data_IF_058171406976
#
_entry.id   IF_058171406976
#
_cell.length_a   1.000
_cell.length_b   1.000
_cell.length_c   1.000
_cell.angle_alpha   90.00
_cell.angle_beta   90.00
_cell.angle_gamma   90.00
#
_symmetry.space_group_name_H-M   'P 1'
#
loop_
_entity.id
_entity.type
_entity.pdbx_description
1 polymer ?
#
# COMPACT_ATOMS: atom_id res chain seq x y z
N UNK A 1 24.32 18.47 -9.73
CA UNK A 1 23.58 18.86 -11.39
C UNK A 1 22.15 19.39 -10.66
N UNK A 2 21.11 20.32 -11.42
CA UNK A 2 20.46 21.13 -11.10
C UNK A 2 18.98 20.37 -10.80
N UNK A 3 18.81 19.67 -11.98
CA UNK A 3 17.82 18.61 -11.74
C UNK A 3 18.07 17.24 -10.80
N UNK A 4 18.98 16.74 -10.66
CA UNK A 4 19.03 15.86 -9.55
C UNK A 4 18.63 16.32 -8.31
N UNK A 5 18.97 17.79 -7.58
CA UNK A 5 18.82 18.22 -6.11
C UNK A 5 17.52 18.45 -6.19
N UNK A 6 16.77 19.41 -7.75
CA UNK A 6 15.53 19.54 -7.49
C UNK A 6 14.86 18.40 -7.80
N UNK A 7 14.60 16.92 -7.72
CA UNK A 7 13.90 16.24 -8.30
C UNK A 7 14.03 15.31 -6.68
N UNK A 8 15.33 15.61 -5.25
CA UNK A 8 15.21 15.00 -4.38
C UNK A 8 14.23 15.54 -3.20
N UNK A 9 14.76 17.24 -3.87
CA UNK A 9 13.80 18.12 -2.84
C UNK A 9 12.22 18.21 -3.57
N UNK A 10 11.67 17.90 -4.26
CA UNK A 10 10.62 18.02 -4.72
C UNK A 10 10.29 16.75 -4.42
N UNK A 11 10.60 15.17 -4.34
CA UNK A 11 9.54 14.22 -4.03
C UNK A 11 9.61 13.98 -2.06
N UNK A 12 10.79 14.40 -1.56
CA UNK A 12 11.32 14.50 -0.16
C UNK A 12 10.54 12.82 0.41
N UNK A 13 11.18 11.80 -0.29
CA UNK A 13 10.97 10.24 -0.27
C UNK A 13 11.53 10.33 1.21
N UNK A 14 11.36 10.41 1.90
CA UNK A 14 12.05 9.78 3.41
C UNK A 14 11.12 8.45 3.98
N UNK A 15 11.48 7.64 4.88
CA UNK A 15 10.52 6.67 5.05
C UNK A 15 9.58 7.33 6.24
N UNK A 16 8.07 7.06 5.81
CA UNK A 16 6.89 7.94 6.43
C UNK A 16 6.31 6.50 7.81
N UNK A 17 6.83 7.05 8.80
CA UNK A 17 5.55 6.54 9.83
C UNK A 17 4.82 7.35 9.93
N UNK A 18 3.42 6.15 9.37
CA UNK A 18 2.09 6.00 9.31
C UNK A 18 1.29 5.84 10.57
N UNK A 19 1.59 6.96 11.31
CA UNK A 19 1.35 7.77 12.80
C UNK A 19 -0.33 8.15 12.53
N UNK A 20 -1.26 8.06 13.09
CA UNK A 20 -2.77 8.76 13.30
C UNK A 20 -3.82 8.13 12.21
N UNK A 21 -4.09 9.62 11.65
CA UNK A 21 -5.19 8.95 11.09
C UNK A 21 -5.05 8.05 10.05
N UNK A 22 -6.31 8.23 9.09
CA UNK A 22 -6.07 7.09 7.79
C UNK A 22 -5.71 8.31 6.50
N UNK A 23 -6.78 9.38 6.42
CA UNK A 23 -6.48 10.58 5.60
C UNK A 23 -4.74 11.27 5.93
N UNK A 24 -4.30 10.90 6.61
CA UNK A 24 -2.70 10.91 6.36
C UNK A 24 -1.61 10.27 5.69
N UNK A 25 -2.29 9.08 5.34
CA UNK A 25 -1.85 8.51 3.81
C UNK A 25 -1.99 9.01 2.58
N UNK A 26 -3.27 9.31 2.56
CA UNK A 26 -3.34 10.51 1.52
C UNK A 26 -2.98 11.58 1.36
N UNK A 27 -2.59 12.37 2.05
CA UNK A 27 -1.42 13.21 2.39
C UNK A 27 -0.29 13.03 1.70
N UNK A 28 0.32 11.78 2.05
CA UNK A 28 1.45 11.86 1.76
C UNK A 28 1.77 11.33 0.17
N UNK A 29 0.53 10.98 -0.27
CA UNK A 29 0.25 10.39 -1.75
C UNK A 29 0.17 11.72 -2.47
N UNK A 30 -0.28 12.57 -2.09
CA UNK A 30 -0.84 14.09 -2.01
C UNK A 30 0.33 14.80 -2.74
N UNK A 31 1.41 14.61 -1.74
CA UNK A 31 2.65 15.39 -1.84
C UNK A 31 3.38 14.34 -2.43
N UNK A 32 3.42 13.29 -3.04
CA UNK A 32 4.21 12.98 -4.19
C UNK A 32 3.82 12.99 -5.58
N UNK A 33 2.76 12.80 -5.74
CA UNK A 33 1.75 13.49 -6.48
C UNK A 33 2.30 15.14 -7.18
N UNK A 34 2.37 15.70 -6.41
CA UNK A 34 2.56 17.22 -6.80
C UNK A 34 4.00 17.67 -7.12
N UNK A 35 4.99 16.36 -6.09
CA UNK A 35 6.51 16.40 -6.43
C UNK A 35 6.54 15.82 -8.53
N UNK A 36 5.80 14.83 -8.33
CA UNK A 36 5.97 14.38 -9.86
C UNK A 36 5.57 15.37 -10.84
N UNK A 37 4.22 16.12 -10.37
CA UNK A 37 3.65 17.05 -11.50
C UNK A 37 4.71 18.42 -11.48
N UNK A 38 5.45 18.65 -10.85
CA UNK A 38 6.01 19.91 -10.96
C UNK A 38 7.70 19.49 -11.45
N UNK A 39 8.07 17.58 -11.29
CA UNK A 39 8.79 17.51 -12.30
C UNK A 39 8.61 17.18 -13.20
N UNK A 40 7.32 17.01 -13.86
CA UNK A 40 7.00 16.88 -15.31
C UNK A 40 6.70 18.04 -15.87
N UNK A 41 6.44 19.09 -15.19
CA UNK A 41 6.81 20.50 -15.55
C UNK A 41 8.08 20.88 -15.95
N UNK A 42 8.80 20.94 -15.51
CA UNK A 42 9.90 20.83 -15.82
C UNK A 42 10.90 20.49 -17.01
N UNK A 43 10.43 19.17 -17.09
CA UNK A 43 10.44 18.26 -18.47
C UNK A 43 10.30 18.63 -19.53
N UNK A 44 8.58 19.50 -19.80
CA UNK A 44 7.96 19.68 -20.78
C UNK A 44 8.72 21.24 -20.98
N UNK A 45 9.31 22.38 -20.05
CA UNK A 45 9.61 23.36 -20.02
C UNK A 45 11.38 22.90 -20.80
N UNK A 46 11.87 21.79 -20.21
CA UNK A 46 13.08 21.53 -20.79
C UNK A 46 12.89 20.95 -22.68
N UNK A 47 11.53 20.57 -23.19
CA UNK A 47 11.39 20.08 -23.83
C UNK A 47 11.34 21.64 -25.40
N UNK A 48 10.98 22.62 -24.43
CA UNK A 48 10.54 23.68 -25.04
C UNK A 48 12.00 24.46 -25.10
N UNK A 49 12.50 24.26 -24.52
CA UNK A 49 14.65 25.06 -24.89
C UNK A 49 15.36 23.88 -25.54
N UNK A 50 15.03 23.07 -25.83
CA UNK A 50 15.88 21.83 -26.38
C UNK A 50 15.50 22.20 -27.94
N UNK A 51 14.12 22.90 -28.16
CA UNK A 51 13.33 23.14 -29.42
C UNK A 51 14.13 23.68 -30.12
N UNK A 52 15.25 25.10 -29.15
CA UNK A 52 15.48 26.55 -29.42
C UNK A 52 16.89 26.44 -29.51
N UNK A 53 17.48 25.58 -29.79
CA UNK A 53 18.78 25.14 -29.64
C UNK A 53 19.58 25.61 -31.13
N UNK A 54 20.08 26.83 -31.49
CA UNK A 54 20.64 27.18 -32.63
C UNK A 54 21.96 26.02 -33.15
N UNK A 55 22.39 25.14 -32.45
CA UNK A 55 23.41 24.53 -33.24
C UNK A 55 23.57 22.72 -32.77
N UNK A 56 21.93 22.44 -32.63
CA UNK A 56 21.64 21.02 -32.49
C UNK A 56 21.25 20.11 -33.74
N UNK A 57 21.78 19.28 -34.44
CA UNK A 57 20.75 19.01 -35.41
C UNK A 57 19.58 18.64 -35.17
N UNK A 58 18.43 18.87 -35.66
CA UNK A 58 17.09 18.67 -35.90
C UNK A 58 16.81 17.27 -35.62
N UNK A 59 17.87 16.27 -36.13
CA UNK A 59 16.71 14.90 -35.86
C UNK A 59 17.41 14.17 -34.21
N UNK A 60 18.55 14.68 -33.87
CA UNK A 60 18.98 14.86 -32.59
C UNK A 60 17.81 15.27 -31.87
N UNK A 61 17.65 16.90 -31.97
CA UNK A 61 16.35 17.15 -31.12
C UNK A 61 15.36 16.21 -31.38
N UNK A 62 14.81 16.10 -32.07
CA UNK A 62 13.35 15.26 -32.16
C UNK A 62 13.65 13.80 -31.35
N UNK A 63 14.67 13.01 -31.42
CA UNK A 63 14.57 12.05 -30.49
C UNK A 63 14.92 12.56 -29.17
N UNK A 64 15.57 13.53 -28.67
CA UNK A 64 15.58 13.83 -27.56
C UNK A 64 13.98 14.38 -26.73
N UNK A 65 12.86 14.83 -27.66
CA UNK A 65 12.14 15.81 -27.60
C UNK A 65 11.15 13.93 -27.05
N UNK A 66 11.41 13.23 -28.07
CA UNK A 66 10.98 11.41 -28.36
C UNK A 66 10.76 10.79 -27.08
N UNK A 67 12.15 11.12 -26.06
CA UNK A 67 12.45 10.23 -24.74
C UNK A 67 11.77 10.93 -23.95
N UNK A 68 11.86 12.82 -23.86
CA UNK A 68 10.84 13.07 -22.45
C UNK A 68 9.48 13.14 -22.97
N UNK A 69 8.94 12.98 -24.16
CA UNK A 69 7.56 12.39 -24.32
C UNK A 69 7.34 11.01 -23.49
N UNK A 70 7.98 10.25 -23.61
CA UNK A 70 8.05 8.85 -23.42
C UNK A 70 8.26 8.73 -21.66
N UNK A 71 9.24 9.55 -21.48
CA UNK A 71 9.05 9.41 -19.67
C UNK A 71 7.74 10.57 -19.06
N UNK A 72 7.18 11.58 -19.87
CA UNK A 72 6.11 12.19 -19.64
C UNK A 72 4.95 11.30 -19.17
N UNK A 73 4.57 10.33 -20.32
CA UNK A 73 3.55 9.48 -20.44
C UNK A 73 3.99 8.58 -19.67
N UNK A 74 4.57 8.45 -18.53
CA UNK A 74 4.88 7.54 -17.75
C UNK A 74 4.64 8.23 -16.63
N UNK A 75 4.94 9.70 -16.35
CA UNK A 75 4.69 10.19 -15.39
C UNK A 75 3.25 10.83 -15.07
N UNK A 76 2.55 10.79 -16.08
CA UNK A 76 0.82 10.71 -16.38
C UNK A 76 0.23 10.12 -15.52
N UNK A 77 0.79 8.41 -15.92
CA UNK A 77 -0.01 6.88 -15.41
C UNK A 77 0.49 6.99 -14.17
N UNK A 78 1.80 7.35 -13.24
CA UNK A 78 2.19 7.67 -11.67
C UNK A 78 1.05 8.83 -10.98
N UNK A 79 0.71 9.74 -11.77
CA UNK A 79 0.04 11.17 -11.05
C UNK A 79 -1.39 10.46 -11.47
N UNK A 80 -1.77 9.62 -12.21
CA UNK A 80 -3.57 9.24 -11.97
C UNK A 80 -3.09 7.63 -10.95
N UNK A 81 -2.58 7.38 -10.75
CA UNK A 81 -2.70 6.22 -10.03
C UNK A 81 -2.36 6.85 -8.39
N UNK A 82 -1.55 7.85 -8.02
CA UNK A 82 -1.24 8.78 -6.79
C UNK A 82 -2.68 9.25 -6.85
N UNK A 83 -3.63 9.95 -7.66
CA UNK A 83 -4.48 10.96 -7.41
C UNK A 83 -5.64 9.72 -6.82
N UNK A 84 -5.47 8.56 -7.51
CA UNK A 84 -6.90 7.53 -6.78
C UNK A 84 -6.44 7.03 -5.53
N UNK A 85 -5.19 6.64 -5.48
CA UNK A 85 -4.94 6.34 -3.81
C UNK A 85 -5.29 7.44 -3.02
N UNK A 86 -5.06 8.87 -3.00
CA UNK A 86 -5.26 10.18 -2.31
C UNK A 86 -6.73 10.10 -2.31
N UNK A 87 -7.68 9.63 -3.13
CA UNK A 87 -8.56 9.56 -2.72
C UNK A 87 -9.69 8.51 -2.24
N UNK A 88 -8.62 7.58 -2.06
CA UNK A 88 -9.23 6.21 -1.48
C UNK A 88 -9.05 6.63 0.20
N UNK A 89 -7.67 7.08 0.67
CA UNK A 89 -7.45 7.25 1.74
C UNK A 89 -8.35 8.59 2.48
N UNK A 90 -8.98 9.74 1.45
CA UNK A 90 -9.54 10.83 1.84
C UNK A 90 -11.22 9.99 1.99
N UNK A 91 -11.32 8.95 1.32
CA UNK A 91 -12.71 8.41 1.78
C UNK A 91 -12.62 7.44 2.78
N UNK A 92 -11.40 7.12 3.48
CA UNK A 92 -11.77 6.21 4.81
C UNK A 92 -11.62 7.29 6.33
N UNK A 93 -11.35 8.35 5.67
CA UNK A 93 -11.46 9.67 6.90
C UNK A 93 -10.68 9.76 7.74
N UNK A 94 -11.45 10.43 8.71
CA UNK A 94 -10.59 10.41 10.35
C UNK A 94 -10.25 9.40 11.26
N UNK A 95 -10.59 7.94 10.43
CA UNK A 95 -10.28 6.84 11.33
C UNK A 95 -9.14 6.89 11.60
N UNK A 96 -8.80 6.17 12.41
CA UNK A 96 -7.06 5.85 12.74
C UNK A 96 -6.29 4.76 12.24
N UNK A 97 -5.40 5.06 12.10
CA UNK A 97 -4.50 3.52 11.33
C UNK A 97 -4.77 2.57 12.56
N UNK A 98 -4.51 1.36 12.06
CA UNK A 98 -4.67 0.49 13.39
C UNK A 98 -6.15 0.88 14.40
N UNK A 99 -7.16 1.28 13.68
CA UNK A 99 -8.32 1.49 14.50
C UNK A 99 -9.14 0.27 14.51
N UNK A 100 -9.48 0.01 16.00
CA UNK A 100 -10.05 -1.42 16.17
C UNK A 100 -11.31 -1.36 16.91
N UNK A 101 -11.66 -2.57 17.02
CA UNK A 101 -13.05 -3.08 17.60
C UNK A 101 -12.45 -3.68 18.89
N UNK A 102 -12.54 -2.76 20.16
CA UNK A 102 -12.55 -3.14 21.33
C UNK A 102 -13.53 -3.70 21.56
N UNK A 103 -13.00 -4.50 22.43
CA UNK A 103 -13.51 -6.07 22.66
C UNK A 103 -14.47 -6.97 21.91
N UNK A 104 -14.31 -6.58 20.34
CA UNK A 104 -15.46 -6.60 19.95
C UNK A 104 -14.88 -7.41 19.09
N UNK A 105 -15.55 -8.17 17.56
CA UNK A 105 -14.80 -8.99 16.64
C UNK A 105 -14.23 -8.11 15.55
N UNK A 106 -13.61 -8.23 14.58
CA UNK A 106 -12.55 -7.83 13.56
C UNK A 106 -14.07 -6.96 12.79
N UNK A 107 -13.73 -5.60 12.19
CA UNK A 107 -14.26 -5.76 10.94
C UNK A 107 -13.93 -6.00 9.65
N UNK A 108 -14.22 -6.19 8.71
CA UNK A 108 -13.93 -5.78 7.58
C UNK A 108 -13.60 -4.75 6.70
N UNK A 109 -12.46 -4.66 5.84
CA UNK A 109 -12.44 -3.35 5.39
C UNK A 109 -13.79 -3.71 3.75
N UNK A 110 -13.85 -1.94 3.21
CA UNK A 110 -14.77 -1.79 1.95
C UNK A 110 -13.89 -2.66 0.88
N UNK A 111 -14.50 -3.35 0.09
CA UNK A 111 -14.34 -3.85 -0.85
C UNK A 111 -13.77 -3.57 -1.68
N UNK A 112 -14.44 -1.91 -2.57
CA UNK A 112 -14.37 -1.45 -3.47
C UNK A 112 -13.07 -0.53 -2.85
N UNK A 113 -12.73 -0.04 -1.59
CA UNK A 113 -11.39 1.06 -1.26
C UNK A 113 -10.39 0.09 -1.28
N UNK A 114 -10.51 -1.69 -1.25
CA UNK A 114 -9.48 -2.41 -1.26
C UNK A 114 -9.15 -2.56 -2.68
N UNK A 115 -10.39 -3.26 -3.33
CA UNK A 115 -9.64 -3.13 -5.03
C UNK A 115 -9.36 -1.99 -5.74
N UNK A 116 -9.37 -1.01 -5.37
CA UNK A 116 -8.78 0.72 -5.98
C UNK A 116 -7.60 0.38 -5.80
N UNK A 117 -6.65 0.52 -3.99
CA UNK A 117 -5.87 0.08 -4.18
C UNK A 117 -5.00 -0.66 -4.85
N UNK A 118 -5.34 -1.75 -4.67
CA UNK A 118 -5.09 -3.39 -5.39
C UNK A 118 -4.39 -2.81 -6.60
N UNK A 119 -5.64 -2.64 -7.57
CA UNK A 119 -5.60 -1.78 -8.78
C UNK A 119 -4.44 -0.96 -9.49
N UNK A 120 -4.01 0.38 -8.53
CA UNK A 120 -3.36 1.44 -8.40
C UNK A 120 -1.54 0.70 -8.10
N UNK A 121 -1.93 -0.15 -7.04
CA UNK A 121 -0.46 -0.29 -6.76
C UNK A 121 -0.12 -1.27 -7.92
N UNK A 122 -0.65 -2.06 -8.55
CA UNK A 122 -0.46 -2.28 -10.32
C UNK A 122 -0.28 -1.69 -11.15
N UNK A 123 -1.48 -0.64 -11.78
CA UNK A 123 -0.72 0.29 -12.15
C UNK A 123 0.58 0.92 -11.75
N UNK A 124 1.15 1.48 -10.81
CA UNK A 124 2.11 2.04 -10.48
C UNK A 124 3.68 0.99 -10.79
N UNK A 125 3.25 -0.48 -10.50
CA UNK A 125 4.57 -1.57 -10.59
C UNK A 125 4.31 -1.55 -11.84
N UNK A 126 3.11 -1.33 -12.63
CA UNK A 126 3.70 -1.85 -13.77
C UNK A 126 4.28 -0.45 -15.20
N UNK A 127 4.39 0.96 -14.63
CA UNK A 127 4.56 1.33 -15.03
C UNK A 127 6.16 1.66 -14.54
N UNK A 128 6.82 1.24 -13.01
CA UNK A 128 7.91 1.46 -12.95
C UNK A 128 8.65 0.14 -13.69
N UNK A 129 8.37 -0.87 -14.00
CA UNK A 129 8.40 -2.42 -14.72
C UNK A 129 9.10 -1.52 -15.67
N UNK A 130 7.83 -1.22 -16.82
CA UNK A 130 8.43 -0.58 -18.12
C UNK A 130 9.40 0.25 -18.57
N UNK A 131 9.78 1.03 -17.13
CA UNK A 131 10.53 2.14 -17.05
C UNK A 131 12.35 1.20 -16.90
N UNK A 132 12.29 -0.18 -17.04
CA UNK A 132 13.50 -0.85 -16.16
C UNK A 132 13.54 -0.79 -15.08
N UNK A 133 13.02 -0.49 -13.88
CA UNK A 133 13.20 -0.60 -12.94
C UNK A 133 12.70 -1.44 -11.95
N UNK A 134 13.66 -2.22 -11.42
CA UNK A 134 13.42 -3.49 -11.12
C UNK A 134 12.83 -3.75 -9.90
N UNK A 135 11.31 -4.50 -9.38
CA UNK A 135 11.11 -4.52 -8.40
C UNK A 135 11.26 -6.01 -8.30
N UNK A 136 11.91 -6.13 -7.00
CA UNK A 136 11.93 -7.87 -6.18
C UNK A 136 10.72 -7.98 -5.75
N UNK A 137 10.69 -9.78 -5.54
CA UNK A 137 9.62 -10.67 -5.62
C UNK A 137 9.60 -10.63 -3.76
N UNK A 138 10.95 -10.23 -3.12
CA UNK A 138 10.85 -10.89 -1.85
C UNK A 138 11.00 -11.60 -1.02
N UNK A 139 11.27 -11.89 0.19
CA UNK A 139 10.89 -13.01 0.87
C UNK A 139 9.63 -13.31 1.45
N UNK A 140 8.71 -13.97 0.92
CA UNK A 140 7.40 -14.07 0.96
C UNK A 140 7.20 -15.03 3.17
N UNK A 141 8.11 -15.10 3.55
CA UNK A 141 7.77 -15.64 4.52
C UNK A 141 7.67 -17.02 4.73
N UNK A 142 7.09 -17.19 5.85
CA UNK A 142 6.79 -18.89 6.17
C UNK A 142 4.32 -18.53 6.59
N UNK A 143 4.18 -19.52 6.54
CA UNK A 143 3.20 -19.93 7.04
C UNK A 143 2.34 -18.99 8.51
N UNK A 144 1.68 -18.27 8.52
CA UNK A 144 0.89 -18.05 9.65
C UNK A 144 -0.50 -19.04 10.16
N UNK A 145 -0.12 -19.49 11.04
CA UNK A 145 -1.39 -20.31 11.37
C UNK A 145 -2.58 -19.98 12.45
N UNK A 146 -3.62 -20.30 12.52
CA UNK A 146 -4.42 -19.51 13.05
C UNK A 146 -5.25 -20.82 13.41
N UNK A 147 -5.06 -21.71 15.04
CA UNK A 147 -6.06 -22.13 16.03
C UNK A 147 -6.43 -22.03 17.25
N UNK A 148 -6.81 -20.71 17.21
CA UNK A 148 -7.37 -20.02 18.60
C UNK A 148 -7.15 -18.41 18.50
N UNK A 149 -8.00 -17.65 19.50
CA UNK A 149 -8.66 -16.48 19.14
C UNK A 149 -7.49 -15.71 19.93
N UNK A 150 -5.99 -16.34 20.14
CA UNK A 150 -5.01 -15.72 20.81
C UNK A 150 -3.74 -15.92 19.49
N UNK A 151 -3.94 -16.32 18.52
CA UNK A 151 -3.12 -16.12 17.68
C UNK A 151 -3.46 -14.59 16.84
N UNK A 152 -2.26 -14.37 16.17
CA UNK A 152 -2.36 -13.62 15.76
C UNK A 152 -3.47 -12.93 14.32
N UNK A 153 -3.49 -13.79 13.26
CA UNK A 153 -4.81 -13.35 12.57
C UNK A 153 -6.63 -13.39 13.09
N UNK A 154 -6.44 -13.92 14.31
CA UNK A 154 -7.67 -13.38 15.55
C UNK A 154 -7.68 -11.74 15.12
N UNK A 155 -6.44 -11.09 15.82
CA UNK A 155 -6.52 -9.55 15.69
C UNK A 155 -6.85 -9.41 14.18
N UNK A 156 -6.97 -9.76 13.16
CA UNK A 156 -7.42 -9.21 11.74
C UNK A 156 -8.46 -9.52 11.46
N UNK A 157 -8.94 -10.70 11.33
CA UNK A 157 -10.22 -11.25 10.57
C UNK A 157 -11.08 -12.22 11.50
N UNK A 158 -11.05 -12.54 13.08
CA UNK A 158 -12.05 -13.03 13.63
C UNK A 158 -13.51 -12.56 13.60
N UNK A 159 -14.51 -13.74 13.71
CA UNK A 159 -16.01 -12.96 13.53
C UNK A 159 -16.52 -13.15 15.33
N UNK A 160 -15.53 -13.32 16.54
CA UNK A 160 -15.60 -12.93 17.54
C UNK A 160 -13.96 -11.88 18.02
N UNK A 161 -14.18 -11.51 19.18
CA UNK A 161 -13.52 -10.96 20.05
C UNK A 161 -11.99 -11.53 20.22
N UNK A 162 -10.89 -11.07 19.40
CA UNK A 162 -9.51 -11.69 19.70
C UNK A 162 -9.12 -11.42 21.39
N UNK A 163 -8.37 -12.88 21.85
CA UNK A 163 -7.93 -13.09 23.37
C UNK A 163 -7.01 -12.05 23.28
N UNK A 164 -6.36 -11.99 24.46
CA UNK A 164 -4.78 -11.92 25.52
C UNK A 164 -4.03 -12.22 24.51
N UNK A 165 -2.87 -11.70 23.71
CA UNK A 165 -1.75 -11.98 23.27
C UNK A 165 -1.95 -11.71 21.71
N UNK A 166 -3.69 -11.98 20.96
CA UNK A 166 -3.61 -11.81 19.76
C UNK A 166 -2.32 -10.80 19.21
N UNK A 167 -2.92 -9.50 19.70
CA UNK A 167 -2.09 -8.23 19.19
C UNK A 167 -1.19 -8.14 19.22
N UNK A 168 -0.11 -8.60 20.06
CA UNK A 168 1.45 -8.31 20.22
C UNK A 168 1.78 -9.60 19.16
N UNK A 169 0.92 -10.96 18.66
CA UNK A 169 1.36 -11.65 17.97
C UNK A 169 1.81 -11.37 16.62
N UNK A 170 0.51 -10.67 16.58
CA UNK A 170 0.18 -9.57 15.13
C UNK A 170 0.97 -8.92 14.80
N UNK A 171 1.59 -7.89 15.86
CA UNK A 171 2.93 -7.21 15.29
C UNK A 171 4.25 -7.99 15.50
N UNK A 172 3.92 -9.47 15.96
CA UNK A 172 5.49 -9.93 15.62
C UNK A 172 5.58 -10.53 14.14
N UNK A 173 4.49 -10.95 13.80
CA UNK A 173 4.06 -11.37 13.00
C UNK A 173 4.42 -10.72 11.24
N UNK A 174 3.92 -9.23 11.78
CA UNK A 174 4.14 -8.28 10.97
C UNK A 174 5.61 -8.21 10.68
N UNK A 175 6.32 -8.11 11.28
CA UNK A 175 7.41 -7.28 11.75
C UNK A 175 8.45 -8.36 11.05
N UNK A 176 7.81 -9.50 10.51
CA UNK A 176 8.73 -10.56 9.88
C UNK A 176 8.87 -10.09 8.16
N UNK A 177 8.04 -9.54 7.98
CA UNK A 177 7.50 -9.31 6.63
C UNK A 177 8.26 -8.88 6.00
N UNK A 178 8.84 -9.40 4.37
CA UNK A 178 9.47 -8.36 3.59
C UNK A 178 8.68 -7.43 2.70
N UNK A 179 9.23 -6.39 2.93
CA UNK A 179 8.00 -5.30 1.78
C UNK A 179 7.62 -4.98 0.74
N UNK A 180 8.78 -5.88 -0.35
CA UNK A 180 8.72 -6.39 -1.82
C UNK A 180 7.99 -7.79 -1.80
N UNK A 181 7.73 -8.51 -0.78
CA UNK A 181 6.83 -9.61 -1.09
C UNK A 181 5.88 -8.80 -0.42
N UNK A 182 5.46 -7.93 0.44
CA UNK A 182 3.72 -7.38 0.64
C UNK A 182 3.26 -6.43 -0.53
N UNK A 183 4.33 -5.77 -1.04
CA UNK A 183 4.21 -4.90 -2.48
C UNK A 183 3.28 -6.15 -3.50
N UNK A 184 4.32 -7.34 -3.76
CA UNK A 184 3.97 -8.20 -4.74
C UNK A 184 2.84 -8.97 -4.53
N UNK A 185 2.41 -9.22 -3.30
CA UNK A 185 1.28 -10.10 -2.76
C UNK A 185 0.21 -9.34 -2.92
N UNK A 186 0.22 -7.96 -2.75
CA UNK A 186 -0.80 -6.59 -2.98
C UNK A 186 -1.28 -6.55 -4.22
N UNK A 187 -0.19 -6.41 -5.67
CA UNK A 187 -0.18 -6.54 -6.87
C UNK A 187 -1.46 -7.08 -7.30
N UNK A 188 -1.06 -8.37 -6.83
CA UNK A 188 -1.89 -10.18 -7.13
C UNK A 188 -2.70 -10.66 -6.36
N UNK A 189 -3.48 -9.43 -5.48
CA UNK A 189 -4.36 -9.53 -4.26
C UNK A 189 -5.74 -9.89 -5.02
N UNK A 190 -6.82 -10.77 -4.34
CA UNK A 190 -8.41 -11.01 -4.81
C UNK A 190 -9.01 -10.72 -3.68
N UNK A 191 -9.93 -9.77 -4.18
CA UNK A 191 -10.81 -10.01 -3.10
C UNK A 191 -12.44 -10.69 -3.14
N UNK A 192 -13.72 -10.28 -2.63
CA UNK A 192 -14.34 -11.00 -3.12
C UNK A 192 -14.70 -12.65 -2.68
N UNK A 193 -13.49 -13.11 -2.49
CA UNK A 193 -13.26 -14.59 -1.99
C UNK A 193 -13.25 -14.55 -0.22
N UNK A 194 -14.33 -15.76 0.09
CA UNK A 194 -14.52 -15.75 1.45
C UNK A 194 -13.19 -16.97 1.78
N UNK A 195 -13.07 -16.72 3.33
CA UNK A 195 -12.06 -16.86 3.84
C UNK A 195 -12.11 -18.85 3.93
N UNK A 196 -10.90 -19.36 3.94
CA UNK A 196 -11.03 -20.58 3.99
C UNK A 196 -10.63 -21.68 5.35
N UNK A 197 -11.26 -22.36 5.74
CA UNK A 197 -11.06 -22.70 7.56
C UNK A 197 -9.19 -23.07 7.17
N UNK A 198 -8.70 -22.75 8.14
CA UNK A 198 -6.91 -22.59 8.28
C UNK A 198 -6.07 -21.94 7.44
N UNK A 199 -5.07 -22.11 6.97
CA UNK A 199 -4.00 -21.26 6.97
C UNK A 199 -3.87 -20.85 5.50
N UNK A 200 -4.91 -20.08 4.39
CA UNK A 200 -4.27 -20.91 3.07
C UNK A 200 -4.74 -19.43 2.38
N UNK A 201 -5.19 -19.11 3.51
CA UNK A 201 -5.65 -17.33 3.18
C UNK A 201 -4.80 -16.13 1.82
N UNK A 202 -5.44 -15.75 1.16
CA UNK A 202 -4.48 -14.47 0.67
C UNK A 202 -5.11 -13.28 1.25
N UNK A 203 -4.01 -11.88 0.39
CA UNK A 203 -4.31 -10.62 1.41
C UNK A 203 -5.57 -10.31 1.03
N UNK A 204 -6.21 -10.13 0.17
CA UNK A 204 -7.43 -9.27 -0.52
C UNK A 204 -8.44 -10.16 0.30
N UNK A 205 -8.77 -11.43 0.60
CA UNK A 205 -9.71 -11.80 1.53
C UNK A 205 -9.37 -11.74 2.54
N UNK A 206 -8.43 -11.25 3.22
CA UNK A 206 -8.20 -11.30 4.89
C UNK A 206 -8.29 -10.10 5.04
N UNK A 207 -8.26 -9.20 4.23
CA UNK A 207 -8.45 -7.34 4.08
C UNK A 207 -9.88 -7.49 4.52
N UNK A 208 -11.03 -8.20 3.55
CA UNK A 208 -12.15 -7.39 2.93
C UNK A 208 -13.05 -8.73 3.44
N UNK A 209 -12.97 -9.90 4.48
CA UNK A 209 -13.75 -10.84 4.98
C UNK A 209 -13.35 -11.13 6.66
N UNK A 210 -14.58 -11.75 7.22
CA UNK A 210 -13.93 -11.97 8.24
C UNK A 210 -14.72 -13.89 8.15
N UNK A 211 -13.89 -14.36 9.04
CA UNK A 211 -13.86 -16.21 9.19
C UNK A 211 -15.10 -16.59 10.04
N UNK A 212 -15.51 -17.46 9.58
CA UNK A 212 -17.11 -17.88 10.29
C UNK A 212 -16.32 -19.05 11.34
N UNK A 213 -14.80 -18.81 11.49
CA UNK A 213 -14.47 -19.28 12.81
C UNK A 213 -13.74 -18.30 13.55
N UNK A 214 -13.33 -18.82 15.07
CA UNK A 214 -12.61 -17.94 15.92
C UNK A 214 -11.06 -17.41 15.22
N UNK A 215 -10.40 -17.96 14.05
CA UNK A 215 -9.15 -17.31 13.71
C UNK A 215 -9.43 -18.11 12.10
N UNK A 216 -8.35 -17.19 11.40
CA UNK A 216 -8.00 -17.93 10.23
C UNK A 216 -6.77 -17.65 9.35
N UNK A 217 -5.75 -18.57 9.00
CA UNK A 217 -4.46 -18.29 8.69
C UNK A 217 -4.18 -17.57 7.62
N UNK A 218 -3.32 -17.34 7.50
CA UNK A 218 -2.36 -16.62 6.13
C UNK A 218 -1.34 -17.75 5.69
N UNK A 219 -1.09 -17.61 4.36
CA UNK A 219 -0.51 -18.47 3.31
C UNK A 219 0.90 -18.00 3.62
N UNK A 220 0.98 -16.93 4.18
CA UNK A 220 2.46 -16.29 4.48
C UNK A 220 2.55 -15.03 5.03
N UNK A 221 3.66 -14.90 6.14
CA UNK A 221 3.75 -13.31 6.63
C UNK A 221 3.65 -12.38 5.68
N UNK A 222 3.98 -12.11 4.55
CA UNK A 222 3.38 -10.96 3.50
C UNK A 222 2.17 -11.06 3.25
N UNK A 223 1.66 -12.41 3.15
CA UNK A 223 0.40 -11.98 2.99
C UNK A 223 -0.73 -11.70 4.41
N UNK A 224 -0.12 -11.79 5.10
CA UNK A 224 -0.72 -11.20 6.67
C UNK A 224 -0.86 -9.57 6.49
N UNK A 225 0.75 -9.38 6.63
CA UNK A 225 1.26 -8.24 6.44
C UNK A 225 0.74 -7.39 5.94
N UNK A 226 0.04 -7.63 4.30
CA UNK A 226 -0.53 -6.80 3.37
C UNK A 226 -2.35 -7.10 3.56
N UNK A 227 -2.60 -7.67 4.44
CA UNK A 227 -3.63 -7.87 4.39
C UNK A 227 -4.15 -6.81 5.73
N UNK A 228 -3.00 -6.65 6.42
CA UNK A 228 -3.06 -5.50 7.91
C UNK A 228 -3.02 -4.62 7.11
N UNK A 229 -2.14 -4.58 6.52
CA UNK A 229 -1.74 -2.77 5.27
C UNK A 229 -3.09 -2.47 5.13
N UNK A 230 -3.63 -3.08 3.79
CA UNK A 230 -5.01 -2.85 3.06
C UNK A 230 -5.90 -2.58 3.84
N UNK A 231 -6.63 -2.84 5.30
CA UNK A 231 -7.42 -3.41 6.30
C UNK A 231 -7.21 -1.83 6.82
N UNK A 232 -5.93 -1.74 7.30
CA UNK A 232 -5.34 -0.17 7.81
C UNK A 232 -5.59 1.20 7.45
N UNK A 233 -5.59 0.83 6.11
CA UNK A 233 -5.56 2.00 5.27
C UNK A 233 -6.50 2.66 4.27
N UNK A 234 -7.35 1.55 4.44
CA UNK A 234 -8.67 1.45 3.55
C UNK A 234 -10.05 1.98 4.32
N UNK A 235 -11.23 2.01 3.86
CA UNK A 235 -12.38 2.67 4.36
C UNK A 235 -13.03 1.43 5.27
N UNK A 236 -13.66 1.32 6.99
CA UNK A 236 -14.51 0.72 7.44
C UNK A 236 -13.61 -0.46 7.98
N UNK A 237 -12.28 -0.68 7.99
CA UNK A 237 -11.38 -2.01 8.43
C UNK A 237 -11.32 -1.51 9.44
N UNK A 238 -11.39 -2.34 10.70
CA UNK A 238 -11.27 -2.57 12.07
C UNK A 238 -10.58 -3.95 12.56
N UNK A 239 -9.33 -3.43 13.32
CA UNK A 239 -8.99 -4.86 13.93
C UNK A 239 -9.66 -5.22 15.19
N UNK A 240 -9.54 -6.68 15.86
CA UNK A 240 -9.65 -6.57 17.10
C UNK A 240 -8.39 -7.00 17.65
N UNK A 241 -8.58 -6.42 19.05
CA UNK A 241 -7.90 -6.71 20.31
C UNK A 241 -8.56 -7.13 21.85
N UNK A 242 -8.23 -7.90 22.38
CA UNK A 242 -8.31 -8.45 24.07
C UNK A 242 -8.09 -6.63 24.77
N UNK A 243 -9.06 -6.24 25.93
CA UNK A 243 -8.43 -5.66 26.80
C UNK A 243 -7.01 -4.86 26.96
N UNK A 244 -6.71 -3.73 26.43
CA UNK A 244 -5.63 -2.79 26.92
C UNK A 244 -4.54 -3.68 25.74
N UNK A 245 -4.86 -4.03 24.63
CA UNK A 245 -4.10 -4.14 23.56
C UNK A 245 -3.98 -3.65 22.45
N UNK A 246 -4.68 -2.58 22.48
CA UNK A 246 -5.12 -1.93 20.92
C UNK A 246 -3.44 -0.96 20.80
N UNK A 247 -2.84 -0.96 21.58
CA UNK A 247 -1.16 -0.38 21.07
C UNK A 247 -0.37 -1.29 20.36
N UNK A 248 -0.49 -2.48 20.42
CA UNK A 248 0.10 -3.55 19.85
C UNK A 248 -0.72 -3.80 18.80
N UNK A 249 -2.07 -3.73 18.50
CA UNK A 249 -2.61 -3.88 16.95
C UNK A 249 -2.13 -2.17 15.70
N UNK A 250 -2.39 -1.37 16.93
CA UNK A 250 -1.92 -0.16 16.12
C UNK A 250 -0.28 -0.15 15.22
N UNK A 251 0.49 -1.06 16.22
CA UNK A 251 1.45 -1.17 16.05
C UNK A 251 1.69 -2.14 14.99
N UNK A 252 1.19 -3.15 14.60
CA UNK A 252 1.31 -3.77 13.86
C UNK A 252 0.40 -3.14 12.16
N UNK A 253 0.20 -2.09 12.45
CA UNK A 253 -0.86 -1.25 11.46
C UNK A 253 0.17 -0.02 10.57
N UNK A 254 1.32 0.47 11.33
CA UNK A 254 2.04 1.66 11.31
C UNK A 254 3.19 1.25 10.60
#
# INVERSE_FOLDING_TARGET
GIFGNAIGDALRLSAVKFGGQKSKGGEHFEKMKKGLEGTKDKLNELSGEISEAKNANGSSIEVVKGAIKGAGDVFDKLIDALTKLVDVAKEAGDTNIGDANNAGAAVAADENSVKAVIANVKEIIDAADKSGVKIELGNAGNQVTAGAQTDAPAALAANNNAQANSGPKLAEEVSKADPWAMINKIKNAKTGINLAVGDNNEVGALATKIADANSTGAKTNADLAAAVALKAITKGGKFSHAANEDGAVKAAAV
#
